data_IF_248660214534
#
_entry.id   IF_248660214534
#
_cell.length_a   1.000
_cell.length_b   1.000
_cell.length_c   1.000
_cell.angle_alpha   90.00
_cell.angle_beta   90.00
_cell.angle_gamma   90.00
#
_symmetry.space_group_name_H-M   'P 1'
#
loop_
_entity.id
_entity.type
_entity.pdbx_description
1 polymer ?
#
# COMPACT_ATOMS: atom_id res chain seq x y z
N UNK A 1 6.76 -16.47 3.07
CA UNK A 1 5.64 -16.04 3.45
C UNK A 1 5.51 -14.30 3.12
N UNK A 2 3.80 -14.87 2.01
CA UNK A 2 3.87 -13.46 1.85
C UNK A 2 3.06 -11.83 2.13
N UNK A 3 3.79 -11.89 3.77
CA UNK A 3 3.13 -11.28 4.49
C UNK A 3 2.52 -10.02 4.33
N UNK A 4 3.65 -9.32 3.60
CA UNK A 4 3.61 -7.79 3.17
C UNK A 4 2.59 -7.30 2.31
N UNK A 5 2.30 -8.08 0.83
CA UNK A 5 1.41 -7.89 -0.11
C UNK A 5 -0.01 -7.95 0.28
N UNK A 6 -0.05 -9.66 1.27
CA UNK A 6 -1.40 -9.47 2.48
C UNK A 6 -1.88 -8.59 2.85
N UNK A 7 -0.68 -7.89 3.52
CA UNK A 7 -0.86 -6.49 4.15
C UNK A 7 -1.26 -5.48 3.85
N UNK A 8 -0.56 -5.33 2.50
CA UNK A 8 -0.81 -3.97 1.48
C UNK A 8 -2.32 -4.10 1.21
N UNK A 9 -2.63 -5.49 0.51
CA UNK A 9 -3.98 -5.52 0.25
C UNK A 9 -5.27 -5.45 1.29
N UNK A 10 -5.17 -5.92 2.74
CA UNK A 10 -5.75 -5.47 3.63
C UNK A 10 -5.81 -3.53 4.25
N UNK A 11 -4.85 -3.00 4.07
CA UNK A 11 -4.90 -1.79 4.29
C UNK A 11 -5.63 -1.05 2.93
N UNK A 12 -5.09 -1.53 1.73
CA UNK A 12 -6.35 -0.98 0.56
C UNK A 12 -7.41 -1.26 0.67
N UNK A 13 -7.70 -2.61 1.14
CA UNK A 13 -9.76 -2.84 1.51
C UNK A 13 -10.04 -2.07 2.54
N UNK A 14 -9.18 -1.34 3.49
CA UNK A 14 -9.56 -0.81 4.75
C UNK A 14 -9.54 1.07 4.29
N UNK A 15 -8.60 1.38 2.98
CA UNK A 15 -8.78 2.34 2.90
C UNK A 15 -10.07 2.95 1.54
N UNK A 16 -10.48 1.70 0.75
CA UNK A 16 -11.43 2.07 -0.17
C UNK A 16 -13.08 1.94 0.49
N UNK A 17 -12.92 1.05 2.07
CA UNK A 17 -13.93 1.40 2.87
C UNK A 17 -14.08 2.14 4.23
N UNK A 18 -12.92 2.61 4.11
CA UNK A 18 -12.73 4.21 4.72
C UNK A 18 -11.31 5.50 4.40
N UNK A 19 -11.99 6.21 3.07
CA UNK A 19 -11.45 7.42 2.92
C UNK A 19 -10.45 7.88 3.71
N UNK A 20 -10.63 8.08 4.98
CA UNK A 20 -10.31 8.76 6.38
C UNK A 20 -9.24 8.22 6.98
N UNK A 21 -9.22 6.47 6.64
CA UNK A 21 -8.53 5.73 8.01
C UNK A 21 -7.28 6.22 7.87
N UNK A 22 -6.51 7.29 8.65
CA UNK A 22 -5.30 7.82 8.47
C UNK A 22 -3.92 6.80 9.13
N UNK A 23 -5.06 5.71 9.60
CA UNK A 23 -4.17 4.41 10.71
C UNK A 23 -3.47 3.13 9.33
N UNK A 24 -4.71 3.36 8.31
CA UNK A 24 -4.53 2.54 7.14
C UNK A 24 -3.35 3.00 6.09
N UNK A 25 -3.61 4.25 5.93
CA UNK A 25 -2.78 4.96 5.10
C UNK A 25 -1.53 4.89 5.34
N UNK A 26 -1.22 5.23 6.84
CA UNK A 26 0.16 5.20 7.30
C UNK A 26 0.89 4.11 6.92
N UNK A 27 -0.10 2.62 7.74
CA UNK A 27 0.95 1.35 7.38
C UNK A 27 0.94 0.89 5.94
N UNK A 28 -0.05 1.33 5.11
CA UNK A 28 0.17 1.48 4.00
C UNK A 28 1.43 1.89 2.96
N UNK A 29 1.71 2.91 3.30
CA UNK A 29 2.87 3.65 3.44
C UNK A 29 4.16 3.33 3.63
N UNK A 30 3.96 2.58 4.76
CA UNK A 30 5.21 1.60 5.27
C UNK A 30 5.72 0.71 4.41
N UNK A 31 4.70 -0.13 4.09
CA UNK A 31 4.43 -1.23 3.41
C UNK A 31 5.31 -1.36 2.31
N UNK A 32 4.68 -0.20 1.73
CA UNK A 32 4.99 0.51 0.32
C UNK A 32 6.56 0.67 0.55
N UNK A 33 7.33 1.62 1.63
CA UNK A 33 8.67 1.39 1.83
C UNK A 33 9.65 0.64 1.52
N UNK A 34 8.98 -0.70 2.80
CA UNK A 34 10.16 -1.88 3.05
C UNK A 34 9.78 -2.40 1.71
N UNK A 35 9.03 -1.99 0.39
CA UNK A 35 9.07 -3.10 -0.60
C UNK A 35 9.81 -1.76 -1.60
N UNK A 36 10.36 -0.67 -0.84
CA UNK A 36 11.26 0.75 -1.71
C UNK A 36 10.67 0.68 -3.31
N UNK A 37 9.00 0.33 -2.75
CA UNK A 37 7.82 1.60 -3.46
C UNK A 37 7.55 2.90 -3.44
N UNK A 38 8.48 3.80 -3.57
CA UNK A 38 9.01 5.32 -3.32
C UNK A 38 7.76 6.09 -3.40
N UNK A 39 6.97 5.59 -4.68
CA UNK A 39 5.78 6.45 -5.56
C UNK A 39 4.91 6.20 -4.50
N UNK A 40 4.20 4.87 -4.26
CA UNK A 40 3.59 4.78 -3.89
C UNK A 40 3.42 4.77 -2.05
N UNK A 41 4.17 4.45 -1.47
CA UNK A 41 5.31 5.33 -0.41
C UNK A 41 4.30 6.87 -0.35
N UNK A 42 5.13 7.91 -1.35
CA UNK A 42 4.87 8.95 -1.33
C UNK A 42 3.40 9.31 -1.50
N UNK A 43 2.87 8.25 -1.98
CA UNK A 43 1.17 9.14 -2.53
C UNK A 43 0.33 8.56 -1.37
N UNK A 44 0.89 7.63 -0.89
CA UNK A 44 0.02 7.38 0.62
C UNK A 44 0.59 8.32 1.88
N UNK A 45 1.70 8.85 1.91
CA UNK A 45 1.98 10.17 2.84
C UNK A 45 1.17 11.52 2.25
N UNK A 46 1.25 11.56 0.91
CA UNK A 46 0.48 12.82 0.95
C UNK A 46 -0.79 12.91 1.15
N UNK A 47 -1.59 12.09 0.52
CA UNK A 47 -2.71 11.75 1.12
C UNK A 47 -2.69 11.94 2.68
N UNK A 48 -2.18 11.07 3.69
CA UNK A 48 -1.94 11.09 5.10
C UNK A 48 -1.95 12.73 5.53
N UNK A 49 -0.86 13.54 4.58
CA UNK A 49 -0.48 14.94 5.00
C UNK A 49 -1.85 15.61 5.13
N UNK A 50 -2.44 15.46 3.91
CA UNK A 50 -3.64 16.39 3.46
C UNK A 50 -4.90 16.00 4.38
N UNK A 51 -4.94 15.06 5.12
CA UNK A 51 -6.03 14.41 5.45
C UNK A 51 -6.02 15.12 7.22
N UNK A 52 -4.79 15.21 7.72
CA UNK A 52 -4.38 15.58 8.83
C UNK A 52 -4.25 16.79 8.42
N UNK A 53 -3.98 17.79 7.73
CA UNK A 53 -4.33 19.36 7.65
C UNK A 53 -5.84 19.82 7.78
N UNK A 54 -6.89 18.96 6.95
CA UNK A 54 -8.09 18.94 7.37
C UNK A 54 -8.80 18.61 8.37
N UNK A 55 -8.12 17.68 9.07
CA UNK A 55 -8.91 17.45 10.46
C UNK A 55 -7.96 18.51 11.44
N UNK A 56 -7.21 19.57 11.59
CA UNK A 56 -6.43 20.19 11.98
C UNK A 56 -6.87 21.20 11.94
N UNK A 57 -7.79 22.10 10.70
CA UNK A 57 -8.41 23.22 10.05
C UNK A 57 -10.00 22.63 10.85
N UNK A 58 -10.75 21.41 10.90
CA UNK A 58 -11.92 21.75 11.13
C UNK A 58 -11.55 21.52 12.78
N UNK A 59 -10.47 21.14 13.67
CA UNK A 59 -10.55 21.11 15.07
C UNK A 59 -10.27 22.55 15.96
N UNK A 60 -10.04 23.95 15.23
CA UNK A 60 -9.77 25.11 15.39
C UNK A 60 -10.46 25.39 16.63
N UNK A 61 -11.40 25.01 17.25
CA UNK A 61 -12.17 25.43 18.07
C UNK A 61 -12.02 24.01 19.29
N UNK A 62 -11.50 23.54 19.29
CA UNK A 62 -11.37 22.36 20.20
C UNK A 62 -10.05 22.04 21.07
N UNK A 63 -9.86 21.15 21.90
CA UNK A 63 -9.35 21.22 23.27
C UNK A 63 -7.68 21.22 22.67
N UNK A 64 -6.48 21.82 23.01
CA UNK A 64 -5.16 21.80 22.99
C UNK A 64 -4.64 20.30 22.10
N UNK A 65 -4.67 19.14 23.62
CA UNK A 65 -3.97 18.03 23.38
C UNK A 65 -4.38 17.33 22.21
N UNK A 66 -5.92 17.68 21.74
CA UNK A 66 -5.86 16.84 20.19
C UNK A 66 -5.64 17.32 19.21
N UNK A 67 -5.16 18.76 18.92
CA UNK A 67 -4.62 19.27 18.02
C UNK A 67 -3.06 19.06 18.25
N UNK A 68 -2.48 18.90 19.37
CA UNK A 68 -1.06 18.73 19.49
C UNK A 68 -0.37 17.10 19.06
N UNK A 69 -1.37 16.11 19.48
CA UNK A 69 -1.56 14.80 18.61
C UNK A 69 -1.51 14.69 17.57
N UNK A 70 -2.26 15.85 16.11
CA UNK A 70 -2.62 15.86 14.91
C UNK A 70 -1.34 16.81 14.54
N UNK A 71 -0.50 17.66 14.81
CA UNK A 71 0.24 18.29 14.79
C UNK A 71 1.87 17.45 14.93
N UNK A 72 2.03 16.65 15.96
CA UNK A 72 2.85 15.99 15.94
C UNK A 72 2.96 14.45 14.84
N UNK A 73 1.62 13.86 14.74
CA UNK A 73 1.60 13.10 13.34
C UNK A 73 1.81 13.83 11.91
N UNK A 74 1.44 15.45 11.55
CA UNK A 74 1.94 16.16 10.61
C UNK A 74 3.01 16.40 10.54
N UNK A 75 4.10 16.58 11.41
CA UNK A 75 5.37 16.76 11.91
C UNK A 75 6.42 15.73 11.02
N UNK A 76 5.68 14.39 11.80
CA UNK A 76 6.43 13.08 11.63
C UNK A 76 6.19 12.54 10.09
N UNK A 77 5.00 12.50 9.39
CA UNK A 77 4.61 12.40 8.27
C UNK A 77 5.31 13.15 7.23
N UNK A 78 5.73 14.48 7.48
CA UNK A 78 6.09 15.40 6.19
C UNK A 78 7.75 15.03 6.48
N UNK A 79 8.32 14.27 7.91
CA UNK A 79 9.37 14.40 7.52
C UNK A 79 10.08 13.19 6.95
N UNK A 80 9.05 12.19 7.08
CA UNK A 80 8.78 10.71 6.12
C UNK A 80 8.63 10.93 4.93
N UNK A 81 8.25 11.82 4.52
CA UNK A 81 7.95 12.22 2.90
C UNK A 81 9.50 12.63 2.35
N UNK A 82 9.82 13.89 3.12
CA UNK A 82 11.01 14.27 2.67
C UNK A 82 12.34 13.18 2.90
N UNK A 83 12.13 12.36 3.56
CA UNK A 83 13.48 10.97 4.01
C UNK A 83 13.41 10.06 2.55
N UNK A 84 11.61 9.60 2.40
CA UNK A 84 11.37 8.87 1.12
C UNK A 84 12.18 9.39 -0.56
N UNK A 85 11.48 10.88 -0.40
CA UNK A 85 12.14 11.51 -1.20
C UNK A 85 13.43 11.87 -1.79
N UNK A 86 14.72 11.49 -0.75
CA UNK A 86 15.67 11.41 -0.62
C UNK A 86 15.85 10.00 -1.22
N UNK A 87 15.27 9.19 -0.63
CA UNK A 87 15.62 7.65 -1.25
C UNK A 87 15.52 7.23 -2.35
N UNK A 88 14.15 7.83 -2.89
CA UNK A 88 14.05 7.95 -4.22
C UNK A 88 14.91 8.09 -4.80
N UNK A 89 15.63 9.34 -4.91
CA UNK A 89 16.27 9.64 -5.64
C UNK A 89 17.73 9.03 -5.79
N UNK A 90 18.13 8.09 -4.48
CA UNK A 90 19.37 7.63 -4.80
C UNK A 90 18.60 5.94 -5.95
N UNK A 91 17.89 5.95 -6.55
CA UNK A 91 17.51 5.00 -7.86
C UNK A 91 17.32 3.66 -7.71
N UNK A 92 17.47 3.57 -5.84
CA UNK A 92 17.51 1.74 -5.71
C UNK A 92 15.99 1.32 -5.86
N UNK A 93 16.01 -0.02 -7.16
CA UNK A 93 15.34 -0.76 -7.68
C UNK A 93 14.38 -1.25 -6.13
N UNK A 94 12.83 -1.81 -6.32
CA UNK A 94 11.94 -2.39 -5.94
C UNK A 94 12.55 -3.55 -5.27
N UNK A 95 12.76 -3.99 -3.55
CA UNK A 95 12.89 -5.55 -3.08
C UNK A 95 12.08 -6.09 -3.40
N UNK A 96 12.12 -7.00 -4.49
CA UNK A 96 11.70 -7.81 -5.24
C UNK A 96 11.39 -9.21 -4.36
N UNK A 97 12.40 -9.29 -3.68
CA UNK A 97 12.52 -10.96 -2.94
C UNK A 97 11.22 -10.38 -1.74
N UNK A 98 11.37 -9.27 -0.92
CA UNK A 98 10.13 -9.35 -0.26
C UNK A 98 8.71 -9.20 -0.72
N UNK A 99 8.83 -8.78 -2.48
CA UNK A 99 7.38 -8.77 -3.07
C UNK A 99 7.06 -9.93 -3.08
N UNK A 100 7.55 -10.66 -3.05
CA UNK A 100 7.32 -12.53 -3.69
C UNK A 100 7.28 -13.15 -2.15
N UNK A 101 7.89 -12.61 -1.37
CA UNK A 101 8.25 -12.94 0.11
C UNK A 101 9.09 -14.17 0.28
N UNK A 102 10.06 -14.38 -0.34
CA UNK A 102 11.26 -15.50 -0.17
C UNK A 102 12.75 -14.71 -0.11
N UNK A 103 13.60 -15.19 -0.14
CA UNK A 103 14.66 -15.11 0.91
C UNK A 103 15.85 -15.08 -1.03
N UNK A 104 16.58 -13.68 -0.13
CA UNK A 104 17.90 -14.23 -1.80
C UNK A 104 18.46 -15.18 -2.02
N UNK A 105 18.53 -16.12 -1.08
CA UNK A 105 18.95 -17.25 -1.43
C UNK A 105 18.22 -18.79 -1.73
N UNK A 106 17.13 -18.53 -2.42
CA UNK A 106 16.41 -19.46 -2.77
C UNK A 106 16.02 -19.64 -4.22
N UNK A 107 16.24 -21.04 -4.71
CA UNK A 107 15.92 -21.73 -5.92
C UNK A 107 15.22 -20.91 -6.98
N UNK A 108 15.68 -20.91 -8.05
CA UNK A 108 14.32 -20.76 -9.49
C UNK A 108 13.08 -21.14 -9.09
N UNK A 109 13.11 -22.77 -8.55
CA UNK A 109 11.89 -23.07 -8.51
C UNK A 109 10.74 -22.60 -7.33
N UNK A 110 11.59 -22.22 -6.20
CA UNK A 110 11.03 -21.60 -5.35
C UNK A 110 10.37 -19.83 -5.75
N UNK A 111 11.24 -19.66 -6.90
CA UNK A 111 11.30 -18.09 -7.46
C UNK A 111 9.50 -18.50 -7.95
N UNK A 112 9.21 -19.43 -8.64
CA UNK A 112 8.27 -19.92 -9.79
C UNK A 112 6.91 -19.94 -9.03
N UNK A 113 7.29 -20.79 -7.67
CA UNK A 113 6.27 -21.47 -6.57
C UNK A 113 5.36 -20.03 -5.93
N UNK A 114 6.75 -19.21 -5.64
CA UNK A 114 6.09 -17.92 -4.92
C UNK A 114 5.49 -17.13 -5.94
N UNK A 115 5.96 -16.79 -7.04
CA UNK A 115 5.11 -16.15 -7.60
C UNK A 115 3.88 -16.78 -8.52
N UNK A 116 3.25 -17.88 -8.74
CA UNK A 116 2.28 -18.64 -8.72
C UNK A 116 1.48 -18.51 -7.81
N UNK A 117 2.11 -18.83 -6.63
CA UNK A 117 1.17 -18.55 -5.58
C UNK A 117 0.55 -16.97 -4.89
N UNK A 118 1.34 -16.25 -4.84
CA UNK A 118 0.59 -14.55 -5.05
C UNK A 118 0.26 -14.17 -6.37
N UNK A 119 0.85 -14.17 -7.59
CA UNK A 119 -0.46 -14.26 -8.76
C UNK A 119 -1.98 -14.43 -8.38
N UNK A 120 -2.03 -16.01 -8.15
CA UNK A 120 -3.03 -16.85 -8.16
C UNK A 120 -4.36 -15.89 -6.30
N UNK A 121 -3.39 -15.49 -5.55
CA UNK A 121 -4.19 -14.59 -4.79
C UNK A 121 -4.47 -12.93 -4.44
N UNK A 122 -3.70 -12.82 -5.23
CA UNK A 122 -4.04 -10.95 -5.15
C UNK A 122 -4.50 -10.60 -7.10
N UNK A 123 -4.95 -11.65 -7.80
CA UNK A 123 -5.51 -11.74 -9.03
C UNK A 123 -6.69 -10.25 -8.80
N UNK A 124 -6.91 -9.41 -9.87
CA UNK A 124 -7.84 -9.04 -10.10
C UNK A 124 -9.31 -9.35 -9.67
N UNK A 125 -9.16 -9.93 -10.63
CA UNK A 125 -10.69 -10.87 -10.47
C UNK A 125 -11.58 -11.51 -9.36
N UNK A 126 -10.09 -11.66 -8.41
CA UNK A 126 -10.58 -12.19 -7.29
C UNK A 126 -10.77 -10.38 -6.35
N UNK A 127 -10.43 -9.84 -6.57
CA UNK A 127 -10.54 -8.42 -5.84
C UNK A 127 -12.15 -7.64 -5.89
N UNK A 128 -12.99 -7.88 -4.74
CA UNK A 128 -14.78 -7.28 -4.79
C UNK A 128 -15.56 -8.42 -4.59
N UNK A 129 -15.13 -9.69 -4.83
CA UNK A 129 -15.97 -11.15 -5.33
C UNK A 129 -16.20 -11.03 -2.98
N UNK A 130 -14.87 -10.73 -2.33
CA UNK A 130 -14.85 -10.99 -1.33
C UNK A 130 -15.84 -9.73 -0.32
N UNK A 131 -16.39 -9.27 -0.60
CA UNK A 131 -17.31 -8.25 -0.26
C UNK A 131 -19.08 -8.45 -0.14
N UNK A 132 -19.64 -8.87 1.32
CA UNK A 132 -20.49 -8.98 1.07
C UNK A 132 -21.53 -7.66 1.37
N UNK A 133 -22.22 -7.69 0.24
CA UNK A 133 -22.68 -6.59 0.24
C UNK A 133 -23.88 -6.30 1.64
N UNK A 134 -23.33 -4.50 1.57
CA UNK A 134 -24.43 -4.20 3.56
C UNK A 134 -25.33 -3.82 2.55
N UNK A 135 -26.49 -3.72 2.69
CA UNK A 135 -27.82 -3.61 2.58
C UNK A 135 -28.11 -1.67 2.82
N UNK A 136 -26.97 -0.84 3.64
CA UNK A 136 -27.07 0.26 3.84
C UNK A 136 -25.98 1.26 2.63
N UNK A 137 -25.04 0.71 2.12
CA UNK A 137 -24.21 1.41 1.27
C UNK A 137 -25.16 1.46 -0.18
N UNK A 138 -25.37 2.78 -0.74
CA UNK A 138 -25.95 3.50 -2.27
C UNK A 138 -24.84 2.70 -3.43
N UNK A 139 -25.64 1.91 -4.12
CA UNK A 139 -24.99 0.95 -5.37
C UNK A 139 -23.73 1.66 -5.94
N UNK A 140 -23.99 3.27 -6.21
CA UNK A 140 -22.75 3.99 -6.63
C UNK A 140 -21.63 4.23 -5.95
N UNK A 141 -21.54 3.93 -4.37
CA UNK A 141 -20.79 4.27 -3.71
C UNK A 141 -20.03 2.80 -3.29
N UNK A 142 -21.08 2.26 -3.83
CA UNK A 142 -20.70 0.27 -3.45
C UNK A 142 -19.61 0.35 -4.83
N UNK A 143 -20.18 0.84 -6.01
CA UNK A 143 -19.01 0.33 -7.31
C UNK A 143 -17.64 1.51 -7.19
N UNK A 144 -17.50 2.19 -6.92
CA UNK A 144 -16.79 3.56 -6.95
C UNK A 144 -15.64 2.50 -5.62
N UNK A 145 -16.06 1.79 -4.73
CA UNK A 145 -15.60 1.05 -3.63
C UNK A 145 -14.81 -0.13 -4.21
N UNK A 146 -16.15 -1.01 -5.10
CA UNK A 146 -15.27 -1.89 -5.93
C UNK A 146 -14.22 -2.06 -6.74
N UNK A 147 -13.71 -0.89 -7.80
CA UNK A 147 -13.20 0.15 -8.16
C UNK A 147 -12.15 0.13 -8.09
N UNK A 148 -11.85 0.72 -6.84
CA UNK A 148 -10.54 1.49 -6.12
C UNK A 148 -10.09 0.24 -5.56
N UNK A 149 -10.89 -0.95 -5.18
CA UNK A 149 -10.11 -2.50 -4.53
C UNK A 149 -9.87 -3.48 -5.83
N UNK A 150 -10.12 -3.30 -6.72
CA UNK A 150 -9.66 -3.89 -8.48
C UNK A 150 -8.51 -2.90 -8.83
N UNK A 151 -8.24 -1.84 -8.45
CA UNK A 151 -7.32 -0.98 -9.13
C UNK A 151 -6.14 -1.19 -8.32
N UNK A 152 -6.30 -1.25 -7.41
CA UNK A 152 -5.23 -1.55 -6.02
C UNK A 152 -4.95 -2.95 -6.08
N UNK A 153 -5.85 -4.59 -6.47
CA UNK A 153 -5.43 -5.33 -6.16
C UNK A 153 -4.68 -5.55 -8.43
N UNK A 154 -5.08 -4.82 -8.87
CA UNK A 154 -3.86 -4.59 -10.41
C UNK A 154 -2.85 -3.97 -10.33
N UNK A 155 -2.52 -3.32 -9.70
CA UNK A 155 -1.41 -2.68 -9.06
C UNK A 155 -0.35 -3.44 -8.31
N UNK A 156 -1.35 -4.65 -7.39
CA UNK A 156 -0.28 -5.54 -6.68
C UNK A 156 0.19 -6.73 -7.89
N UNK A 157 -0.74 -7.31 -8.88
CA UNK A 157 -0.36 -8.08 -9.51
C UNK A 157 0.62 -7.58 -10.37
N UNK A 158 0.39 -6.48 -10.80
CA UNK A 158 1.59 -6.11 -11.88
C UNK A 158 3.09 -6.48 -11.06
N UNK A 159 2.98 -5.58 -9.97
CA UNK A 159 4.02 -5.32 -8.93
C UNK A 159 4.69 -7.33 -8.96
N UNK A 160 3.67 -8.07 -8.83
CA UNK A 160 4.18 -9.35 -8.44
C UNK A 160 4.94 -9.95 -9.67
N UNK A 161 4.10 -9.40 -11.46
CA UNK A 161 4.74 -9.97 -12.15
C UNK A 161 6.17 -9.21 -12.30
N UNK A 162 6.46 -8.08 -12.13
CA UNK A 162 7.55 -7.24 -12.39
C UNK A 162 8.74 -8.00 -11.37
N UNK A 163 8.17 -8.41 -10.05
CA UNK A 163 9.41 -8.45 -9.82
C UNK A 163 9.66 -10.06 -9.37
N UNK A 164 8.79 -11.05 -10.37
CA UNK A 164 9.03 -11.90 -11.50
C UNK A 164 9.85 -12.45 -12.21
N UNK A 165 9.35 -11.49 -13.45
CA UNK A 165 10.48 -10.63 -14.57
C UNK A 165 11.80 -10.72 -14.10
N UNK A 166 12.37 -9.53 -13.06
CA UNK A 166 13.41 -9.73 -12.74
C UNK A 166 14.43 -10.72 -12.06
N UNK A 167 13.24 -11.70 -11.22
CA UNK A 167 14.39 -12.63 -10.17
C UNK A 167 14.79 -13.76 -11.60
N UNK A 168 13.66 -13.89 -12.28
CA UNK A 168 13.25 -15.12 -13.68
C UNK A 168 15.04 -14.68 -14.82
N UNK A 169 15.31 -13.48 -14.85
CA UNK A 169 15.76 -13.02 -15.92
C UNK A 169 17.60 -13.46 -15.10
N UNK A 170 18.35 -14.46 -16.56
CA UNK A 170 19.62 -15.09 -16.26
C UNK A 170 20.64 -14.29 -16.17
N UNK A 171 20.50 -13.17 -16.56
CA UNK A 171 21.53 -11.96 -16.53
C UNK A 171 21.71 -11.04 -14.72
N UNK A 172 20.52 -11.10 -14.02
CA UNK A 172 20.65 -11.44 -12.81
C UNK A 172 21.18 -11.83 -11.48
N UNK A 173 21.34 -12.85 -11.76
CA UNK A 173 21.86 -14.23 -10.94
C UNK A 173 22.75 -14.57 -11.17
#
# INVERSE_FOLDING_TARGET
>A
MGQILDAIADCSLAIALDSNYSKAISRRAGLYELIRDYDQAGNDLRRLISLLERQLQENIYTPSEKSDGIRSSLNRSNLRLSALERDAKKGISLNVYLILGIEPSCTFLDIKKAYRKAALRHHPDKAGNFLVRSENINDAVWRDIANDIRKDADYLFKLIGKAYAILSDPTTN
#
